data_IF_467923711145
#
_entry.id   IF_467923711145
#
_cell.length_a   1.000
_cell.length_b   1.000
_cell.length_c   1.000
_cell.angle_alpha   90.00
_cell.angle_beta   90.00
_cell.angle_gamma   90.00
#
_symmetry.space_group_name_H-M   'P 1'
#
loop_
_entity.id
_entity.type
_entity.pdbx_description
1 polymer ?
#
# COMPACT_ATOMS: atom_id res chain seq x y z
N UNK A 1 19.12 -7.46 -60.42
CA UNK A 1 17.99 -6.93 -59.68
C UNK A 1 18.09 -6.87 -57.91
N UNK A 2 17.93 -5.85 -57.38
CA UNK A 2 18.09 -6.09 -56.09
C UNK A 2 16.67 -6.02 -55.05
N UNK A 3 16.82 -6.95 -54.42
CA UNK A 3 16.06 -7.71 -53.01
C UNK A 3 16.31 -6.79 -52.34
N UNK A 4 15.38 -5.77 -51.76
CA UNK A 4 15.62 -5.04 -50.44
C UNK A 4 14.83 -5.77 -48.97
N UNK A 5 15.81 -6.24 -48.52
CA UNK A 5 15.52 -6.83 -47.05
C UNK A 5 15.15 -5.59 -46.40
N UNK A 6 13.85 -5.89 -46.15
CA UNK A 6 12.70 -4.89 -45.18
C UNK A 6 12.92 -6.12 -43.39
N UNK A 7 13.97 -5.50 -43.14
CA UNK A 7 14.03 -5.81 -41.08
C UNK A 7 13.09 -5.64 -40.62
N UNK A 8 11.72 -6.13 -40.36
CA UNK A 8 10.81 -5.64 -39.30
C UNK A 8 11.30 -5.73 -38.02
N UNK A 9 11.06 -4.29 -37.40
CA UNK A 9 11.31 -4.02 -35.91
C UNK A 9 10.31 -4.29 -35.31
N UNK A 10 10.49 -5.43 -34.54
CA UNK A 10 9.29 -5.77 -33.21
C UNK A 10 9.29 -5.18 -32.17
N UNK A 11 8.84 -4.15 -31.62
CA UNK A 11 8.95 -3.34 -30.58
C UNK A 11 7.94 -4.45 -29.45
N UNK A 12 8.91 -5.08 -28.78
CA UNK A 12 8.33 -6.45 -27.54
C UNK A 12 7.72 -5.29 -26.60
N UNK A 13 6.71 -4.99 -26.38
CA UNK A 13 6.19 -3.69 -25.43
C UNK A 13 6.30 -4.90 -23.86
N UNK A 14 6.92 -4.80 -23.23
CA UNK A 14 6.68 -6.03 -22.25
C UNK A 14 5.61 -5.32 -21.08
N UNK A 15 4.56 -6.03 -20.99
CA UNK A 15 3.27 -5.42 -20.20
C UNK A 15 4.03 -4.59 -19.02
N UNK A 16 3.87 -3.11 -18.65
CA UNK A 16 3.73 -2.01 -17.72
C UNK A 16 3.09 -2.83 -16.28
N UNK A 17 3.15 -4.23 -16.03
CA UNK A 17 2.49 -4.51 -14.44
C UNK A 17 2.66 -2.92 -13.50
N UNK A 18 1.77 -2.25 -13.33
CA UNK A 18 2.00 -1.19 -12.42
C UNK A 18 2.43 -1.67 -10.96
N UNK A 19 3.33 -1.31 -10.35
CA UNK A 19 3.59 -1.77 -8.95
C UNK A 19 2.52 -1.89 -7.88
N UNK A 20 2.99 -2.58 -7.01
CA UNK A 20 2.24 -3.18 -6.01
C UNK A 20 2.10 -1.76 -5.27
N UNK A 21 1.35 -1.50 -3.95
CA UNK A 21 0.99 -0.16 -2.94
C UNK A 21 2.53 -0.89 -2.39
N UNK A 22 3.09 0.28 -2.05
CA UNK A 22 4.62 0.00 -1.09
C UNK A 22 3.99 1.44 0.18
N UNK A 23 4.00 0.62 1.59
CA UNK A 23 4.08 1.47 2.42
C UNK A 23 5.70 2.12 2.53
N UNK A 24 6.16 3.31 2.46
CA UNK A 24 7.43 3.80 2.40
C UNK A 24 7.71 4.40 3.96
N UNK A 25 6.53 5.04 4.50
CA UNK A 25 7.00 5.39 5.83
C UNK A 25 5.19 4.79 7.27
N UNK A 26 5.58 4.61 8.13
CA UNK A 26 4.69 4.20 8.60
C UNK A 26 4.71 4.70 10.57
N UNK A 27 4.06 5.35 10.93
CA UNK A 27 3.54 5.92 12.44
C UNK A 27 2.41 5.54 13.44
N UNK A 28 2.96 5.18 14.25
CA UNK A 28 2.02 4.89 15.61
C UNK A 28 1.96 5.49 16.75
N UNK A 29 0.72 6.22 17.04
CA UNK A 29 0.86 7.52 17.96
C UNK A 29 -0.67 7.10 18.89
N UNK A 30 -0.39 6.54 20.35
CA UNK A 30 -1.07 6.67 20.98
C UNK A 30 -1.61 7.88 21.97
N UNK A 31 -2.78 7.93 22.03
CA UNK A 31 -3.93 9.66 22.19
C UNK A 31 -4.87 8.51 23.40
N UNK A 32 -5.15 8.77 24.81
CA UNK A 32 -6.59 8.70 25.23
C UNK A 32 -6.47 6.95 25.37
N UNK A 33 -5.99 6.02 24.87
CA UNK A 33 -5.40 4.79 25.46
C UNK A 33 -5.89 3.86 23.85
N UNK A 34 -6.13 4.84 22.81
CA UNK A 34 -6.15 4.59 21.67
C UNK A 34 -5.18 4.90 20.19
N UNK A 35 -4.72 3.81 19.75
CA UNK A 35 -3.96 4.19 18.26
C UNK A 35 -4.54 5.01 17.31
N UNK A 36 -3.28 5.62 16.75
CA UNK A 36 -3.67 6.48 15.73
C UNK A 36 -2.29 5.84 14.79
N UNK A 37 -2.86 5.38 13.63
CA UNK A 37 -1.64 4.96 12.87
C UNK A 37 -1.52 5.72 11.57
N UNK A 38 -0.69 6.25 11.18
CA UNK A 38 0.05 7.10 10.03
C UNK A 38 0.20 6.28 8.96
N UNK A 39 -0.17 5.89 8.15
CA UNK A 39 0.68 5.52 6.96
C UNK A 39 0.70 5.86 5.54
N UNK A 40 2.34 6.19 5.35
CA UNK A 40 2.59 6.65 3.76
C UNK A 40 2.86 5.92 2.66
N UNK A 41 1.85 6.05 1.94
CA UNK A 41 2.36 5.31 0.28
C UNK A 41 2.39 5.48 -0.57
N UNK A 42 3.45 4.84 -1.71
CA UNK A 42 3.47 5.31 -2.97
C UNK A 42 2.63 4.10 -3.78
N UNK A 43 2.14 4.85 -4.98
CA UNK A 43 1.74 3.49 -5.78
C UNK A 43 1.75 4.40 -6.87
N UNK A 44 1.76 4.31 -8.47
CA UNK A 44 1.44 4.36 -9.79
C UNK A 44 0.03 4.47 -9.97
N UNK A 45 -0.82 5.11 -9.34
CA UNK A 45 -2.11 5.35 -9.46
C UNK A 45 -2.22 6.14 -11.28
N UNK A 46 -3.04 5.16 -11.53
CA UNK A 46 -3.49 5.37 -12.87
C UNK A 46 -5.06 5.70 -13.33
N UNK A 47 -5.71 6.25 -12.17
CA UNK A 47 -7.13 6.46 -12.56
C UNK A 47 -7.88 5.80 -11.83
N UNK A 48 -9.08 5.84 -11.33
CA UNK A 48 -9.98 4.70 -11.10
C UNK A 48 -10.04 3.34 -11.03
N UNK A 49 -9.59 3.12 -12.30
CA UNK A 49 -9.47 1.09 -12.31
C UNK A 49 -8.09 0.60 -12.40
N UNK A 50 -6.81 1.59 -11.83
CA UNK A 50 -5.99 0.73 -10.68
C UNK A 50 -5.41 2.78 -9.72
N UNK A 51 -5.93 1.99 -8.41
CA UNK A 51 -5.16 2.64 -7.56
C UNK A 51 -5.24 2.30 -5.92
N UNK A 52 -4.69 2.81 -5.03
CA UNK A 52 -4.40 2.14 -3.77
C UNK A 52 -5.65 2.15 -3.32
N UNK A 53 -6.45 1.60 -3.14
CA UNK A 53 -7.88 1.38 -2.25
C UNK A 53 -8.10 1.23 -0.31
N UNK A 54 -6.67 0.98 -0.11
CA UNK A 54 -6.89 0.68 1.06
C UNK A 54 -5.37 0.38 2.03
N UNK A 55 -5.81 -0.24 3.31
CA UNK A 55 -4.76 -1.36 4.05
C UNK A 55 -4.92 -1.18 5.34
N UNK A 56 -4.84 -2.23 5.86
CA UNK A 56 -5.06 -2.79 7.26
C UNK A 56 -4.04 -2.83 8.00
N UNK A 57 -4.25 -2.93 9.47
CA UNK A 57 -3.76 -3.29 10.81
C UNK A 57 -3.62 -4.87 10.60
N UNK A 58 -2.80 -5.45 11.22
CA UNK A 58 -2.78 -6.72 11.43
C UNK A 58 -1.85 -7.00 12.80
N UNK A 59 -2.60 -7.46 13.38
CA UNK A 59 -1.89 -8.19 14.63
C UNK A 59 -0.92 -9.46 14.61
N UNK A 60 0.19 -9.92 15.40
CA UNK A 60 1.28 -11.08 14.73
C UNK A 60 0.14 -12.22 14.62
N UNK A 61 -1.04 -12.31 15.52
CA UNK A 61 -1.45 -13.83 15.30
C UNK A 61 -2.67 -13.75 14.52
N UNK A 62 -2.69 -12.81 13.25
CA UNK A 62 -3.14 -12.09 11.70
C UNK A 62 -4.39 -11.75 12.17
N UNK A 63 -5.01 -11.24 13.08
CA UNK A 63 -6.47 -10.68 13.73
C UNK A 63 -5.69 -9.27 12.91
N UNK A 64 -7.10 -8.90 12.14
CA UNK A 64 -6.88 -7.27 11.69
C UNK A 64 -7.65 -6.43 12.76
N UNK A 65 -6.90 -5.37 13.19
CA UNK A 65 -7.15 -5.06 14.32
C UNK A 65 -7.52 -3.33 13.60
N UNK A 66 -7.52 -2.87 12.28
CA UNK A 66 -8.59 -2.14 11.83
C UNK A 66 -8.16 -1.85 9.92
N UNK A 67 -9.09 -1.24 9.43
CA UNK A 67 -8.86 -0.89 8.06
C UNK A 67 -9.05 0.23 7.53
N UNK A 68 -8.53 0.69 6.83
CA UNK A 68 -8.54 2.35 6.19
C UNK A 68 -8.84 2.13 4.72
N UNK A 69 -9.73 2.86 4.63
CA UNK A 69 -10.34 2.58 3.16
C UNK A 69 -9.81 3.83 2.60
N UNK A 70 -9.22 3.85 1.51
CA UNK A 70 -8.95 4.72 0.06
C UNK A 70 -10.46 5.15 -0.90
N UNK A 71 -10.86 6.07 -0.82
CA UNK A 71 -12.07 6.30 -2.12
C UNK A 71 -11.98 7.08 -2.98
N UNK A 72 -10.40 7.39 -3.76
CA UNK A 72 -10.04 8.22 -5.12
C UNK A 72 -8.73 7.84 -5.65
N UNK A 73 -8.59 8.04 -6.32
CA UNK A 73 -7.29 7.87 -6.80
C UNK A 73 -6.37 9.10 -6.68
N UNK A 74 -5.00 9.06 -6.46
CA UNK A 74 -3.97 9.83 -5.93
C UNK A 74 -2.93 10.05 -6.88
N UNK A 75 -3.51 10.12 -8.20
CA UNK A 75 -2.06 10.47 -9.42
C UNK A 75 -1.58 11.46 -9.11
N UNK A 76 -1.72 12.87 -8.47
CA UNK A 76 -0.85 13.65 -8.39
C UNK A 76 -0.50 14.39 -7.21
N UNK A 77 -0.53 13.12 -6.42
CA UNK A 77 -0.12 13.23 -4.75
C UNK A 77 0.40 12.17 -3.76
N UNK A 78 1.57 11.76 -4.93
CA UNK A 78 2.78 11.01 -4.66
C UNK A 78 3.87 11.15 -3.79
N UNK A 79 4.72 10.49 -3.02
CA UNK A 79 4.01 9.80 -1.86
C UNK A 79 2.62 10.37 -1.15
N UNK A 80 2.06 9.53 -0.47
CA UNK A 80 0.47 10.32 0.58
C UNK A 80 0.56 9.74 1.32
N UNK A 81 -0.25 10.33 2.46
CA UNK A 81 -0.20 9.75 3.99
C UNK A 81 -2.03 9.61 4.62
N UNK A 82 -2.37 8.71 5.08
CA UNK A 82 -3.41 8.42 5.55
C UNK A 82 -3.50 8.10 6.78
N UNK A 83 -4.27 8.44 7.77
CA UNK A 83 -4.74 8.12 9.47
C UNK A 83 -5.51 6.98 9.46
N UNK A 84 -5.37 6.31 10.65
CA UNK A 84 -6.65 5.40 11.06
C UNK A 84 -6.89 5.40 12.11
N UNK A 85 -7.45 5.99 13.33
CA UNK A 85 -7.40 6.42 14.36
C UNK A 85 -8.47 5.34 15.35
N UNK A 86 -8.62 5.21 16.43
CA UNK A 86 -9.21 4.38 17.21
C UNK A 86 -8.64 2.85 17.25
N UNK A 87 -7.96 2.62 16.52
CA UNK A 87 -6.92 1.19 16.86
C UNK A 87 -6.71 0.62 18.02
N UNK A 88 -7.12 -0.25 18.10
CA UNK A 88 -6.89 -0.85 19.82
C UNK A 88 -6.08 -2.59 19.49
N UNK A 89 -4.92 -2.15 20.21
CA UNK A 89 -3.80 -2.81 20.08
C UNK A 89 -3.32 -3.70 21.62
N UNK A 90 -3.54 -4.48 21.51
CA UNK A 90 -3.65 -5.61 22.71
C UNK A 90 -1.99 -5.21 23.49
N UNK A 91 -2.13 -5.19 24.73
CA UNK A 91 -0.76 -4.63 25.90
C UNK A 91 0.41 -5.36 25.63
N UNK A 92 0.51 -6.64 25.10
CA UNK A 92 0.98 -7.41 24.42
C UNK A 92 1.75 -7.80 23.57
N UNK A 93 1.12 -7.19 22.60
CA UNK A 93 1.46 -6.50 21.07
C UNK A 93 2.75 -5.51 21.06
N UNK A 94 3.51 -5.81 20.74
CA UNK A 94 5.07 -4.96 20.44
C UNK A 94 4.76 -4.39 18.73
N UNK A 95 4.31 -5.47 17.92
CA UNK A 95 4.68 -4.56 16.55
C UNK A 95 2.98 -5.12 16.14
N UNK A 96 2.52 -4.69 14.64
CA UNK A 96 1.61 -4.66 13.80
C UNK A 96 2.10 -4.67 12.38
N UNK A 97 1.26 -4.91 11.97
CA UNK A 97 1.93 -5.48 10.51
C UNK A 97 0.49 -4.27 9.69
N UNK A 98 1.05 -3.32 8.56
CA UNK A 98 1.00 -3.08 7.86
C UNK A 98 0.14 -3.73 6.21
N UNK A 99 -0.72 -3.93 5.53
CA UNK A 99 -1.02 -4.13 4.26
C UNK A 99 -1.69 -3.29 3.51
N UNK A 100 -0.98 -2.94 2.23
CA UNK A 100 -1.58 -2.41 1.49
C UNK A 100 -2.25 -3.21 0.57
N UNK A 101 -3.75 -2.51 0.03
CA UNK A 101 -4.39 -2.90 -1.60
C UNK A 101 -4.29 -2.15 -2.24
N UNK A 102 -4.37 -2.10 -3.56
CA UNK A 102 -4.73 -1.49 -4.46
C UNK A 102 -6.27 -2.23 -5.12
N UNK A 103 -7.19 -1.12 -6.15
CA UNK A 103 -8.66 -2.18 -6.53
C UNK A 103 -8.26 -3.34 -7.81
N UNK A 104 -6.64 -3.21 -8.73
CA UNK A 104 -6.06 -3.79 -9.91
C UNK A 104 -5.55 -5.50 -8.82
N UNK A 105 -4.76 -5.33 -8.48
CA UNK A 105 -3.64 -6.77 -7.82
C UNK A 105 -4.70 -7.26 -6.63
N UNK A 106 -5.70 -6.38 -5.72
CA UNK A 106 -5.43 -6.78 -4.84
C UNK A 106 -4.46 -6.45 -3.30
N UNK A 107 -4.27 -7.12 -2.96
CA UNK A 107 -3.81 -7.05 -1.39
C UNK A 107 -1.88 -7.40 -1.80
N UNK A 108 -1.32 -6.98 -1.16
CA UNK A 108 0.23 -7.09 -1.07
C UNK A 108 0.53 -8.12 -0.56
N UNK A 109 1.45 -8.87 -0.70
CA UNK A 109 1.54 -10.16 -0.33
C UNK A 109 2.71 -10.20 1.10
N UNK A 110 3.15 -9.60 0.83
CA UNK A 110 4.33 -8.65 2.30
C UNK A 110 4.12 -7.61 2.75
N UNK A 111 3.55 -7.75 3.59
CA UNK A 111 2.90 -6.26 4.43
C UNK A 111 4.05 -5.76 5.50
N UNK A 112 4.20 -4.49 5.73
CA UNK A 112 5.56 -3.72 6.62
C UNK A 112 5.18 -3.83 7.92
N UNK A 113 6.34 -4.17 9.00
CA UNK A 113 6.56 -4.30 10.03
C UNK A 113 5.99 -2.81 10.24
N UNK A 114 5.23 -2.72 11.45
CA UNK A 114 5.37 -0.92 12.13
C UNK A 114 5.47 -1.46 14.22
N UNK A 115 6.82 -1.42 14.63
CA UNK A 115 7.07 -1.18 15.88
C UNK A 115 5.93 -0.56 16.36
N UNK A 116 5.62 -0.88 17.84
CA UNK A 116 4.23 0.11 18.71
C UNK A 116 5.34 -0.02 19.98
N UNK A 117 5.52 1.21 20.53
CA UNK A 117 6.43 1.84 21.57
C UNK A 117 5.40 2.88 22.63
N UNK A 118 5.05 2.63 23.61
CA UNK A 118 4.04 2.61 24.76
C UNK A 118 4.65 3.53 25.61
N UNK A 119 5.84 4.46 25.26
CA UNK A 119 6.57 4.77 26.42
C UNK A 119 5.78 6.18 26.56
#
# INVERSE_FOLDING_TARGET
MKSLAVTAFFLMAAPALASAPVVVDAAAHLQDGEWTIDVTISHPDSGWDHYASGWEVIAPDGAVLGYRELTHPHVNEQPFTRSLSGVIIPADVDHVFIRPRCTLDGWVSTPTRLDISRN
#
